data_IF_964570222927
#
_entry.id   IF_964570222927
#
_cell.length_a   1.000
_cell.length_b   1.000
_cell.length_c   1.000
_cell.angle_alpha   90.00
_cell.angle_beta   90.00
_cell.angle_gamma   90.00
#
_symmetry.space_group_name_H-M   'P 1'
#
loop_
_entity.id
_entity.type
_entity.pdbx_description
1 polymer ?
#
# COMPACT_ATOMS: atom_id res chain seq x y z
N UNK A 1 2.80 -7.61 39.51
CA UNK A 1 3.38 -6.11 38.12
C UNK A 1 3.43 -6.82 36.80
N UNK A 2 2.73 -7.21 36.07
CA UNK A 2 2.72 -7.78 34.26
C UNK A 2 3.69 -6.49 33.71
N UNK A 3 4.98 -7.28 33.42
CA UNK A 3 5.40 -6.91 32.87
C UNK A 3 4.62 -6.74 31.23
N UNK A 4 4.62 -5.42 30.63
CA UNK A 4 3.73 -5.52 29.37
C UNK A 4 4.77 -5.54 28.34
N UNK A 5 5.13 -6.49 27.95
CA UNK A 5 6.40 -6.70 26.46
C UNK A 5 5.71 -5.75 25.53
N UNK A 6 6.97 -4.70 25.09
CA UNK A 6 7.15 -3.90 24.67
C UNK A 6 6.67 -4.21 22.80
N UNK A 7 5.88 -4.03 21.93
CA UNK A 7 5.75 -4.33 20.71
C UNK A 7 6.43 -3.85 19.42
N UNK A 8 7.27 -3.13 20.20
CA UNK A 8 8.42 -2.18 19.20
C UNK A 8 8.90 -3.31 17.94
N UNK A 9 9.31 -4.33 18.32
CA UNK A 9 9.70 -5.42 17.57
C UNK A 9 9.08 -5.69 16.22
N UNK A 10 7.79 -5.62 16.11
CA UNK A 10 6.97 -5.94 14.73
C UNK A 10 7.10 -5.23 13.50
N UNK A 11 8.10 -4.29 13.79
CA UNK A 11 8.69 -2.92 12.37
C UNK A 11 9.58 -2.92 12.86
N UNK A 12 10.60 -3.89 12.73
CA UNK A 12 12.08 -3.26 12.87
C UNK A 12 12.78 -2.08 12.26
N UNK A 13 12.84 -1.63 13.11
CA UNK A 13 14.25 0.09 12.46
C UNK A 13 15.24 -0.73 12.26
N UNK A 14 16.02 -0.37 10.96
CA UNK A 14 17.56 -0.20 11.07
C UNK A 14 18.18 -0.21 12.01
N UNK A 15 19.73 -0.76 12.51
CA UNK A 15 20.51 -0.27 13.74
C UNK A 15 20.50 0.76 13.21
N UNK A 16 21.11 1.35 11.98
CA UNK A 16 21.97 2.84 12.01
C UNK A 16 20.64 3.93 12.27
N UNK A 17 19.57 3.51 12.10
CA UNK A 17 18.97 4.71 12.10
C UNK A 17 17.45 4.63 13.58
N UNK A 18 18.31 3.96 14.46
CA UNK A 18 18.09 3.76 16.09
C UNK A 18 17.85 4.89 16.87
N UNK A 19 18.95 5.94 16.74
CA UNK A 19 18.59 7.22 16.55
C UNK A 19 17.83 8.32 16.15
N UNK A 20 17.31 8.46 15.34
CA UNK A 20 17.15 8.89 14.40
C UNK A 20 15.13 8.52 14.36
N UNK A 21 14.89 7.68 14.92
CA UNK A 21 13.37 7.63 15.18
C UNK A 21 12.19 8.62 15.70
N UNK A 22 11.67 9.33 15.53
CA UNK A 22 11.15 9.50 16.30
C UNK A 22 10.32 8.91 17.48
N UNK A 23 10.41 9.74 18.29
CA UNK A 23 9.68 9.03 20.12
C UNK A 23 8.37 8.85 20.25
N UNK A 24 7.43 8.02 19.77
CA UNK A 24 5.97 8.06 20.06
C UNK A 24 5.82 8.35 20.91
N UNK A 25 4.69 8.86 21.85
CA UNK A 25 3.73 9.31 22.83
C UNK A 25 2.97 7.90 23.05
N UNK A 26 2.43 7.09 21.97
CA UNK A 26 1.50 6.41 21.98
C UNK A 26 2.56 4.99 22.00
N UNK A 27 2.49 4.12 23.26
CA UNK A 27 2.99 3.12 23.50
C UNK A 27 2.25 2.19 23.45
N UNK A 28 2.24 0.86 22.48
CA UNK A 28 1.32 -0.01 22.49
C UNK A 28 1.87 -1.15 23.70
N UNK A 29 0.91 -1.60 24.22
CA UNK A 29 1.24 -2.39 25.82
C UNK A 29 0.24 -3.64 25.88
N UNK A 30 0.98 -5.11 25.50
CA UNK A 30 0.79 -6.01 25.74
C UNK A 30 -0.56 -5.64 26.81
N UNK A 31 -1.93 -7.09 26.72
CA UNK A 31 -2.79 -6.68 27.63
C UNK A 31 -3.59 -5.98 27.75
N UNK A 32 -3.53 -4.85 26.98
CA UNK A 32 -4.28 -3.56 26.66
C UNK A 32 -4.96 -3.20 25.53
N UNK A 33 -4.00 -3.62 24.43
CA UNK A 33 -4.61 -3.76 22.88
C UNK A 33 -6.05 -4.93 22.66
N UNK A 34 -6.30 -4.74 21.67
CA UNK A 34 -7.31 -5.43 21.13
C UNK A 34 -6.14 -6.93 20.63
N UNK A 35 -6.39 -7.81 21.00
CA UNK A 35 -5.63 -8.98 20.88
C UNK A 35 -6.62 -9.53 19.93
N UNK A 36 -5.56 -11.03 18.97
CA UNK A 36 -5.89 -11.51 18.25
C UNK A 36 -7.37 -12.09 19.05
N UNK A 37 -7.05 -13.06 19.71
CA UNK A 37 -8.31 -13.88 20.86
C UNK A 37 -9.54 -13.14 20.80
N UNK A 38 -9.26 -12.10 21.28
CA UNK A 38 -10.65 -10.46 21.16
C UNK A 38 -11.04 -10.30 19.97
N UNK A 39 -10.24 -10.38 18.79
CA UNK A 39 -10.70 -10.45 17.36
C UNK A 39 -11.79 -11.39 16.97
N UNK A 40 -10.72 -12.67 17.09
CA UNK A 40 -12.21 -13.78 16.79
C UNK A 40 -13.40 -13.85 17.68
N UNK A 41 -13.23 -13.59 18.58
CA UNK A 41 -14.46 -13.54 19.76
C UNK A 41 -15.08 -12.18 19.66
N UNK A 42 -14.99 -11.76 18.63
CA UNK A 42 -15.67 -10.11 18.24
C UNK A 42 -16.69 -10.77 17.04
N UNK A 43 -16.65 -11.89 16.63
CA UNK A 43 -17.55 -12.30 15.02
C UNK A 43 -18.40 -13.09 16.05
N UNK A 44 -19.58 -13.21 15.21
CA UNK A 44 -20.80 -14.32 15.04
C UNK A 44 -20.30 -15.61 14.20
N UNK A 45 -20.67 -16.98 14.13
CA UNK A 45 -20.33 -17.79 13.71
C UNK A 45 -20.40 -18.13 11.99
N UNK A 46 -21.56 -16.79 11.91
CA UNK A 46 -21.25 -16.45 10.02
C UNK A 46 -20.73 -15.15 9.47
N UNK A 47 -19.70 -14.84 10.92
CA UNK A 47 -18.62 -13.81 10.38
C UNK A 47 -19.32 -12.48 10.48
N UNK A 48 -20.40 -12.05 11.86
CA UNK A 48 -20.78 -10.94 11.37
C UNK A 48 -19.86 -9.87 12.62
N UNK A 49 -19.57 -8.83 12.13
CA UNK A 49 -17.99 -8.24 13.27
C UNK A 49 -19.12 -7.41 14.44
N UNK A 50 -18.79 -7.32 15.38
CA UNK A 50 -19.36 -6.53 16.74
C UNK A 50 -18.52 -5.81 16.79
N UNK A 51 -18.57 -4.27 15.72
CA UNK A 51 -17.87 -3.69 15.14
C UNK A 51 -17.95 -2.61 16.80
N UNK A 52 -19.10 -1.95 17.29
CA UNK A 52 -18.95 -1.08 18.55
C UNK A 52 -17.91 -1.80 19.94
N UNK A 53 -17.99 -3.22 20.12
CA UNK A 53 -17.45 -3.82 20.99
C UNK A 53 -15.57 -3.54 20.36
N UNK A 54 -15.56 -4.02 19.36
CA UNK A 54 -14.20 -3.22 18.64
C UNK A 54 -13.66 -2.14 18.96
N UNK A 55 -14.12 -1.29 18.50
CA UNK A 55 -13.76 0.32 18.13
C UNK A 55 -13.90 0.43 19.50
N UNK A 56 -14.31 0.64 20.89
CA UNK A 56 -14.42 0.59 22.45
C UNK A 56 -12.48 0.26 22.68
N UNK A 57 -12.51 -0.72 22.19
CA UNK A 57 -11.27 -1.74 22.41
C UNK A 57 -10.36 -0.70 22.06
N UNK A 58 -10.14 -0.27 20.87
CA UNK A 58 -9.05 0.02 19.77
C UNK A 58 -9.00 1.58 20.48
N UNK A 59 -9.83 2.45 20.89
CA UNK A 59 -10.06 3.39 21.46
C UNK A 59 -9.17 3.49 22.84
N UNK A 60 -9.41 2.74 23.35
CA UNK A 60 -8.31 2.51 24.98
C UNK A 60 -6.74 2.18 24.71
N UNK A 61 -6.89 1.23 23.75
CA UNK A 61 -5.25 -0.11 23.63
C UNK A 61 -4.64 0.34 22.29
N UNK A 62 -5.35 0.28 21.70
CA UNK A 62 -4.80 0.23 20.03
C UNK A 62 -5.16 -1.02 19.94
N UNK A 63 -4.52 -1.34 18.40
CA UNK A 63 -4.55 -2.66 17.71
C UNK A 63 -2.78 -3.39 17.84
N UNK A 64 -3.09 -4.82 18.33
CA UNK A 64 -1.77 -5.66 18.51
C UNK A 64 -1.54 -5.81 17.19
N UNK A 65 -0.37 -5.34 17.12
CA UNK A 65 0.36 -5.68 15.52
C UNK A 65 -0.18 -6.66 14.91
N UNK A 66 0.09 -8.04 15.11
CA UNK A 66 -0.35 -9.38 14.40
C UNK A 66 -1.74 -9.30 13.60
N UNK A 67 -2.65 -8.00 13.99
CA UNK A 67 -3.94 -8.38 13.65
C UNK A 67 -4.08 -6.91 12.78
N UNK A 68 -3.19 -5.73 13.12
CA UNK A 68 -3.48 -4.65 12.28
C UNK A 68 -4.46 -4.44 10.75
N UNK A 69 -3.27 -5.77 9.89
CA UNK A 69 -4.37 -5.61 8.84
C UNK A 69 -5.27 -6.33 8.65
N UNK A 70 -6.12 -7.32 9.34
CA UNK A 70 -6.93 -7.98 9.19
C UNK A 70 -8.52 -6.92 10.01
N UNK A 71 -8.06 -5.89 11.01
CA UNK A 71 -8.84 -4.63 11.76
C UNK A 71 -9.04 -4.04 10.60
N UNK A 72 -7.93 -3.28 9.96
CA UNK A 72 -8.11 -1.88 8.84
C UNK A 72 -8.64 -2.06 7.80
N UNK A 73 -8.69 -3.13 7.20
CA UNK A 73 -9.96 -3.79 6.32
C UNK A 73 -11.38 -3.46 6.79
N UNK A 74 -11.50 -3.17 7.83
CA UNK A 74 -13.17 -3.05 8.34
C UNK A 74 -12.98 -1.97 8.96
N UNK A 75 -11.75 -0.60 9.80
CA UNK A 75 -11.60 0.44 9.76
C UNK A 75 -11.79 1.13 8.35
N UNK A 76 -10.97 1.08 7.05
CA UNK A 76 -11.15 1.72 6.10
C UNK A 76 -12.12 1.67 5.24
N UNK A 77 -13.02 0.40 6.14
CA UNK A 77 -14.49 0.01 5.03
C UNK A 77 -14.42 -0.81 4.19
N UNK A 78 -13.23 -1.41 3.93
CA UNK A 78 -12.74 -2.24 2.53
C UNK A 78 -14.02 -3.50 3.02
N UNK A 79 -14.54 -4.03 4.34
CA UNK A 79 -15.88 -4.72 4.53
C UNK A 79 -16.38 -3.89 5.44
N UNK A 80 -18.08 -4.18 5.28
CA UNK A 80 -18.93 -3.91 6.67
C UNK A 80 -18.94 -4.71 7.73
N UNK A 81 -19.18 -3.73 8.50
CA UNK A 81 -19.42 -5.03 9.86
C UNK A 81 -20.51 -5.82 9.79
N UNK A 82 -21.63 -5.89 8.97
CA UNK A 82 -22.55 -6.64 8.49
C UNK A 82 -22.49 -7.60 7.55
N UNK A 83 -21.42 -7.95 6.84
CA UNK A 83 -20.92 -9.14 5.93
C UNK A 83 -20.62 -10.17 6.61
N UNK A 84 -21.05 -11.35 5.96
CA UNK A 84 -20.25 -12.83 5.98
C UNK A 84 -18.88 -12.69 6.17
N UNK A 85 -18.51 -14.36 6.44
CA UNK A 85 -17.41 -14.74 5.81
C UNK A 85 -17.11 -14.53 4.26
N UNK A 86 -18.22 -15.74 4.09
CA UNK A 86 -18.39 -15.73 2.43
C UNK A 86 -18.19 -14.86 1.83
N UNK A 87 -19.16 -13.57 2.44
CA UNK A 87 -19.19 -12.48 1.06
C UNK A 87 -17.59 -11.75 0.83
N UNK A 88 -17.27 -12.05 2.58
CA UNK A 88 -15.56 -11.43 2.20
C UNK A 88 -15.12 -11.43 1.39
N UNK A 89 -14.95 -13.31 1.17
CA UNK A 89 -14.15 -13.48 0.23
C UNK A 89 -14.53 -14.02 -0.94
N UNK A 90 -15.71 -13.76 -1.24
CA UNK A 90 -15.81 -13.01 -2.53
C UNK A 90 -15.30 -11.98 -3.16
N UNK A 91 -15.69 -11.14 -2.05
CA UNK A 91 -14.86 -9.84 -2.47
C UNK A 91 -13.58 -9.44 -2.71
N UNK A 92 -13.10 -10.26 -2.01
CA UNK A 92 -11.73 -10.36 -1.44
C UNK A 92 -11.06 -11.05 -3.05
N UNK A 93 -11.61 -11.85 -3.65
CA UNK A 93 -11.23 -13.19 -4.60
C UNK A 93 -11.40 -12.08 -6.16
N UNK A 94 -12.80 -11.38 -6.48
CA UNK A 94 -12.98 -10.33 -6.97
C UNK A 94 -12.18 -9.16 -7.60
N UNK A 95 -12.13 -8.98 -6.37
CA UNK A 95 -10.96 -7.15 -6.11
C UNK A 95 -9.07 -8.12 -6.27
N UNK A 96 -8.84 -9.10 -5.89
CA UNK A 96 -7.71 -9.13 -6.47
C UNK A 96 -7.69 -9.57 -7.94
N UNK A 97 -8.36 -10.59 -8.66
CA UNK A 97 -8.82 -10.44 -10.15
C UNK A 97 -8.85 -8.92 -10.80
N UNK A 98 -9.73 -8.24 -10.27
CA UNK A 98 -9.42 -6.84 -10.90
C UNK A 98 -8.60 -6.09 -11.04
N UNK A 99 -7.59 -5.96 -9.57
CA UNK A 99 -6.47 -5.10 -9.61
C UNK A 99 -5.51 -5.82 -10.54
N UNK A 100 -5.76 -7.46 -10.41
CA UNK A 100 -4.01 -7.82 -11.81
C UNK A 100 -4.56 -7.70 -13.03
N UNK A 101 -6.16 -7.26 -13.31
CA UNK A 101 -6.66 -7.03 -14.84
C UNK A 101 -5.65 -5.53 -15.23
N UNK A 102 -6.02 -4.77 -13.86
CA UNK A 102 -5.48 -3.32 -14.14
C UNK A 102 -3.72 -3.33 -14.41
N UNK A 103 -3.39 -4.07 -13.34
CA UNK A 103 -2.33 -4.36 -13.95
C UNK A 103 -1.65 -4.97 -14.70
N UNK A 104 -2.11 -5.87 -15.19
CA UNK A 104 -1.86 -6.54 -16.80
C UNK A 104 -2.00 -5.20 -17.77
N UNK A 105 -3.19 -4.65 -17.62
CA UNK A 105 -3.03 -3.09 -18.39
C UNK A 105 -2.16 -2.28 -18.50
N UNK A 106 -1.54 -1.64 -17.05
CA UNK A 106 -0.88 -0.81 -16.93
C UNK A 106 0.32 -1.75 -17.53
N UNK A 107 1.20 -2.95 -17.75
CA UNK A 107 2.30 -3.65 -17.91
C UNK A 107 2.42 -3.63 -19.51
N UNK A 108 1.48 -3.77 -20.34
CA UNK A 108 1.14 -3.56 -21.67
C UNK A 108 1.70 -2.30 -22.24
N UNK A 109 1.27 -0.95 -21.46
CA UNK A 109 1.99 0.59 -21.41
C UNK A 109 2.98 0.81 -20.88
N UNK A 110 3.27 0.42 -19.81
CA UNK A 110 4.87 0.19 -19.02
C UNK A 110 5.17 -1.11 -18.34
N UNK A 111 6.15 -1.85 -19.42
CA UNK A 111 6.56 -3.51 -18.85
C UNK A 111 7.08 -3.26 -17.49
N UNK A 112 7.44 -2.43 -16.79
CA UNK A 112 8.29 -1.75 -15.66
C UNK A 112 7.15 -2.36 -14.52
N UNK A 113 5.91 -2.17 -14.68
CA UNK A 113 4.88 -2.45 -13.67
C UNK A 113 4.97 -3.67 -13.76
N UNK A 114 5.26 -4.02 -11.95
CA UNK A 114 4.82 -5.81 -12.20
C UNK A 114 5.91 -6.45 -12.11
N UNK A 115 7.38 -5.76 -12.72
CA UNK A 115 8.66 -6.67 -13.13
C UNK A 115 9.35 -6.62 -11.96
N UNK A 116 9.09 -6.16 -10.81
CA UNK A 116 9.76 -5.78 -9.34
C UNK A 116 10.51 -4.62 -9.11
N UNK A 117 10.89 -3.99 -10.15
CA UNK A 117 11.88 -2.73 -10.61
C UNK A 117 10.85 -1.77 -10.68
N UNK A 118 11.23 -0.42 -10.32
CA UNK A 118 10.66 1.23 -10.52
C UNK A 118 11.57 1.99 -11.22
N UNK A 119 11.26 3.33 -11.86
CA UNK A 119 11.65 3.79 -12.06
C UNK A 119 11.71 5.28 -11.63
N UNK A 120 13.01 5.95 -11.69
CA UNK A 120 13.54 7.48 -10.49
C UNK A 120 14.04 8.28 -11.45
N UNK A 121 13.97 7.73 -13.07
CA UNK A 121 14.62 8.93 -14.16
C UNK A 121 13.03 9.22 -14.79
N UNK A 122 12.60 10.53 -15.70
CA UNK A 122 11.88 10.82 -16.42
C UNK A 122 12.48 10.19 -17.81
N UNK A 123 11.37 9.42 -18.32
CA UNK A 123 11.22 8.39 -19.28
C UNK A 123 10.77 9.15 -20.56
N UNK A 124 9.75 10.28 -20.04
CA UNK A 124 9.36 11.52 -21.59
C UNK A 124 9.40 12.82 -21.13
N UNK A 125 10.03 13.24 -22.11
CA UNK A 125 9.38 15.01 -22.11
C UNK A 125 8.24 15.16 -21.94
N UNK A 126 7.75 16.44 -21.66
CA UNK A 126 6.20 17.11 -21.43
C UNK A 126 5.60 17.05 -22.60
N UNK A 127 6.59 17.27 -24.21
CA UNK A 127 5.88 16.87 -25.40
C UNK A 127 5.53 15.49 -25.76
N UNK A 128 6.03 14.53 -24.90
CA UNK A 128 6.07 12.96 -25.48
C UNK A 128 6.82 12.66 -26.29
N UNK A 129 8.28 13.39 -26.16
CA UNK A 129 9.66 12.36 -26.57
C UNK A 129 10.38 11.97 -25.85
N UNK A 130 11.13 10.78 -25.80
CA UNK A 130 11.91 10.16 -25.32
C UNK A 130 12.62 10.86 -24.46
N UNK A 131 13.64 10.97 -23.28
CA UNK A 131 14.47 11.65 -22.89
C UNK A 131 15.95 10.71 -22.64
N UNK A 132 16.03 10.37 -23.61
CA UNK A 132 17.70 9.84 -23.69
C UNK A 132 17.87 8.31 -24.21
N UNK A 133 18.07 7.78 -25.48
CA UNK A 133 18.38 5.97 -25.98
C UNK A 133 19.48 5.50 -25.09
N UNK A 134 20.27 6.42 -24.11
CA UNK A 134 21.37 5.71 -24.07
C UNK A 134 21.57 4.46 -22.67
N UNK A 135 20.49 4.64 -22.05
CA UNK A 135 20.21 4.08 -20.94
C UNK A 135 19.62 2.36 -20.70
N UNK A 136 18.82 2.32 -21.55
CA UNK A 136 18.15 0.77 -21.52
C UNK A 136 17.28 0.40 -22.54
N UNK A 137 18.09 -0.61 -23.12
CA UNK A 137 17.84 -1.48 -24.79
C UNK A 137 16.25 -1.50 -25.11
N UNK A 138 15.59 -1.04 -24.32
CA UNK A 138 13.84 -1.43 -24.21
C UNK A 138 12.79 -0.58 -24.20
N UNK A 139 13.17 0.90 -24.87
CA UNK A 139 12.08 1.96 -24.99
C UNK A 139 11.31 2.33 -26.21
N UNK A 140 11.38 1.34 -26.36
CA UNK A 140 10.34 1.31 -27.90
C UNK A 140 8.84 1.11 -27.35
N UNK A 141 8.21 0.97 -26.28
CA UNK A 141 6.85 1.12 -25.88
C UNK A 141 6.75 2.19 -25.53
N UNK A 142 7.82 3.12 -25.16
CA UNK A 142 7.34 4.40 -25.00
C UNK A 142 6.95 5.75 -26.25
N UNK A 143 7.97 5.48 -26.97
CA UNK A 143 7.30 6.19 -28.43
C UNK A 143 5.87 5.69 -28.73
N UNK A 144 5.70 4.56 -29.08
CA UNK A 144 4.56 4.25 -29.66
C UNK A 144 3.17 4.39 -28.59
N UNK A 145 3.58 5.13 -27.61
CA UNK A 145 2.21 5.09 -26.51
C UNK A 145 1.97 6.17 -25.82
N UNK A 146 3.56 6.85 -25.86
CA UNK A 146 3.10 8.51 -25.21
C UNK A 146 2.71 9.19 -26.67
N UNK A 147 3.18 9.13 -27.90
CA UNK A 147 2.31 9.65 -28.83
C UNK A 147 1.37 9.83 -29.02
N UNK A 148 0.45 8.53 -29.33
CA UNK A 148 -0.90 8.40 -29.23
C UNK A 148 -2.11 8.83 -28.65
N UNK A 149 -1.34 8.82 -27.01
CA UNK A 149 -2.63 8.73 -26.20
C UNK A 149 -2.29 10.03 -25.06
N UNK A 150 -3.02 11.03 -24.97
CA UNK A 150 -2.49 11.78 -23.90
C UNK A 150 -2.76 11.19 -22.48
N UNK A 151 -3.80 10.68 -22.08
CA UNK A 151 -4.04 10.20 -20.94
C UNK A 151 -2.90 9.29 -20.56
N UNK A 152 -2.29 8.49 -21.28
CA UNK A 152 -0.88 7.47 -21.24
C UNK A 152 0.61 8.46 -21.17
N UNK A 153 0.15 9.68 -21.51
CA UNK A 153 2.00 10.63 -21.61
C UNK A 153 1.33 11.55 -20.05
N UNK A 154 0.24 11.84 -19.94
CA UNK A 154 0.08 12.30 -18.34
C UNK A 154 0.75 11.00 -17.28
N UNK A 155 0.10 10.19 -17.52
CA UNK A 155 0.51 9.06 -16.81
C UNK A 155 2.25 8.71 -16.44
N UNK A 156 2.47 8.58 -17.39
CA UNK A 156 3.78 8.95 -17.96
C UNK A 156 4.91 9.68 -16.87
N UNK A 157 4.36 10.88 -17.45
CA UNK A 157 5.52 12.17 -16.44
C UNK A 157 5.34 12.08 -15.02
N UNK A 158 3.68 11.17 -14.45
CA UNK A 158 4.11 11.00 -13.59
C UNK A 158 4.53 9.61 -12.30
N UNK A 159 4.80 8.74 -13.14
CA UNK A 159 5.71 7.67 -12.72
C UNK A 159 7.15 7.97 -12.12
N UNK A 160 7.92 8.89 -12.22
CA UNK A 160 9.00 8.75 -12.47
C UNK A 160 9.53 9.88 -10.97
N UNK A 161 8.46 10.50 -11.08
CA UNK A 161 7.84 11.58 -9.52
C UNK A 161 7.48 10.19 -8.22
N UNK A 162 6.87 9.30 -8.69
CA UNK A 162 6.48 8.50 -7.51
C UNK A 162 7.76 7.40 -7.36
N UNK A 163 8.51 6.78 -7.97
CA UNK A 163 9.50 6.42 -8.40
C UNK A 163 10.65 7.13 -7.34
N UNK A 164 11.05 8.37 -7.03
CA UNK A 164 12.25 9.34 -6.22
C UNK A 164 11.22 8.71 -5.23
N UNK A 165 9.77 9.07 -4.75
CA UNK A 165 9.34 9.08 -3.56
C UNK A 165 9.37 8.01 -2.80
N UNK A 166 8.63 7.05 -3.71
CA UNK A 166 9.32 5.47 -3.34
C UNK A 166 10.56 5.11 -2.46
N UNK A 167 11.83 5.51 -3.39
CA UNK A 167 13.31 5.51 -3.22
C UNK A 167 13.77 6.31 -1.62
N UNK A 168 12.49 7.37 -1.04
CA UNK A 168 12.92 7.81 -0.09
C UNK A 168 11.83 7.38 1.48
N UNK A 169 11.25 6.56 0.82
CA UNK A 169 9.74 6.68 2.08
C UNK A 169 10.68 5.49 3.01
N UNK A 170 10.14 6.19 4.11
CA UNK A 170 10.23 5.34 5.73
C UNK A 170 11.97 4.39 5.30
N UNK A 171 12.80 4.69 5.19
CA UNK A 171 14.00 4.27 5.27
C UNK A 171 14.69 4.12 6.33
N UNK A 172 14.07 4.56 7.49
CA UNK A 172 14.49 3.47 8.82
C UNK A 172 14.08 2.32 8.99
N UNK A 173 12.89 2.41 8.12
CA UNK A 173 12.48 0.68 8.51
C UNK A 173 13.00 -0.27 7.34
N UNK A 174 13.74 -1.50 8.55
CA UNK A 174 14.25 -2.49 7.60
C UNK A 174 13.25 -3.23 6.82
N UNK A 175 11.87 -3.40 6.61
CA UNK A 175 10.96 -3.86 5.49
C UNK A 175 11.26 -3.21 4.49
N UNK A 176 11.75 -2.03 3.86
CA UNK A 176 12.17 -1.21 2.63
C UNK A 176 13.66 -1.35 2.65
N UNK A 177 14.37 -2.21 2.76
CA UNK A 177 15.83 -2.95 2.36
C UNK A 177 15.11 -3.71 1.28
N UNK A 178 13.84 -4.34 1.19
CA UNK A 178 13.89 -5.01 0.22
C UNK A 178 13.15 -4.29 -1.37
N UNK A 179 14.04 -4.53 -1.82
CA UNK A 179 13.41 -4.27 -3.64
C UNK A 179 12.22 -4.30 -3.59
N UNK A 180 11.53 -5.83 -3.25
CA UNK A 180 10.39 -6.10 -3.73
C UNK A 180 9.39 -5.54 -2.87
N UNK A 181 9.69 -4.72 -1.53
CA UNK A 181 8.46 -3.96 -1.19
C UNK A 181 8.34 -2.55 -2.07
N UNK A 182 9.64 -1.96 -2.29
CA UNK A 182 9.16 -0.96 -2.57
C UNK A 182 8.86 -0.94 -4.28
N UNK A 183 9.22 -1.93 -5.08
CA UNK A 183 8.55 -1.75 -6.08
C UNK A 183 7.00 -2.47 -6.13
N UNK A 184 6.42 -2.75 -5.10
CA UNK A 184 5.09 -3.05 -4.55
C UNK A 184 4.39 -2.01 -4.19
N UNK A 185 5.27 -1.18 -3.65
CA UNK A 185 4.55 0.65 -3.20
C UNK A 185 4.29 1.16 -4.65
N UNK A 186 5.44 1.03 -5.15
CA UNK A 186 5.05 1.75 -6.78
C UNK A 186 4.60 1.19 -7.39
N UNK A 187 4.29 0.21 -7.15
CA UNK A 187 3.45 -0.50 -8.62
C UNK A 187 1.42 -0.51 -8.00
N UNK A 188 1.13 -0.04 -7.00
CA UNK A 188 0.13 0.23 -6.29
C UNK A 188 -0.03 1.88 -6.27
N UNK A 189 0.80 2.78 -6.31
CA UNK A 189 0.38 4.18 -6.92
C UNK A 189 0.56 4.45 -7.55
N UNK A 190 1.06 3.86 -8.75
CA UNK A 190 1.29 3.74 -10.53
C UNK A 190 -0.26 3.59 -10.90
N UNK A 191 -0.61 2.25 -10.27
CA UNK A 191 -2.26 1.85 -10.90
C UNK A 191 -3.20 2.53 -10.11
N UNK A 192 -3.01 3.04 -9.09
CA UNK A 192 -3.72 4.35 -8.31
C UNK A 192 -4.12 5.51 -9.17
N UNK A 193 -2.80 5.90 -9.30
CA UNK A 193 -2.80 6.99 -10.67
C UNK A 193 -3.44 7.20 -11.55
N UNK A 194 -2.68 5.30 -12.84
CA UNK A 194 -3.22 5.48 -13.70
C UNK A 194 -5.08 5.61 -13.51
N UNK A 195 -5.49 5.35 -12.65
CA UNK A 195 -7.59 5.08 -12.34
C UNK A 195 -7.81 6.55 -12.44
N UNK A 196 -6.93 7.39 -11.32
CA UNK A 196 -7.37 8.74 -11.17
C UNK A 196 -6.36 9.33 -11.31
N UNK A 197 -6.59 10.21 -13.14
CA UNK A 197 -5.75 10.76 -13.53
C UNK A 197 -6.63 12.16 -13.40
N UNK A 198 -7.39 12.55 -12.96
CA UNK A 198 -7.88 14.22 -12.88
C UNK A 198 -7.33 14.66 -11.48
N UNK A 199 -7.26 13.44 -10.44
CA UNK A 199 -6.23 14.00 -9.16
C UNK A 199 -4.43 13.55 -9.40
N UNK A 200 -4.31 12.48 -10.47
CA UNK A 200 -3.15 12.26 -10.67
C UNK A 200 -2.20 11.62 -9.07
N UNK A 201 -0.56 11.64 -9.33
CA UNK A 201 0.04 11.68 -8.47
C UNK A 201 -0.10 12.75 -7.59
N UNK A 202 -0.10 13.03 -6.59
CA UNK A 202 0.55 13.96 -5.47
C UNK A 202 1.50 13.50 -4.29
N UNK A 203 2.73 14.42 -4.07
CA UNK A 203 3.76 14.24 -3.24
C UNK A 203 2.98 13.68 -1.83
N UNK A 204 3.29 12.78 -1.18
CA UNK A 204 2.60 12.11 0.19
C UNK A 204 1.79 11.12 0.20
N UNK A 205 1.44 10.86 -0.99
CA UNK A 205 0.39 9.65 -1.27
C UNK A 205 1.31 8.57 -0.25
N UNK A 206 2.83 8.36 -1.21
CA UNK A 206 3.66 7.33 -0.78
C UNK A 206 3.22 7.08 0.79
N UNK A 207 3.21 8.17 1.63
CA UNK A 207 3.41 7.59 2.96
C UNK A 207 2.29 7.56 3.59
N UNK A 208 1.33 7.71 2.93
CA UNK A 208 -0.40 7.32 3.23
C UNK A 208 -0.47 5.64 2.75
N UNK A 209 0.15 5.69 1.68
CA UNK A 209 0.18 3.86 0.74
C UNK A 209 1.16 2.75 1.78
N UNK A 210 2.32 3.46 2.45
CA UNK A 210 3.16 2.48 2.75
C UNK A 210 2.84 1.84 3.88
N UNK A 211 2.27 2.19 4.81
CA UNK A 211 1.30 1.45 6.08
C UNK A 211 0.26 0.08 5.31
N UNK A 212 -0.28 0.85 4.62
CA UNK A 212 -1.06 -0.98 3.61
C UNK A 212 -0.29 -1.40 3.16
N UNK A 213 1.01 -1.24 2.26
CA UNK A 213 2.29 -2.05 1.83
C UNK A 213 2.42 -2.83 2.90
N UNK A 214 3.09 -2.26 4.19
CA UNK A 214 3.70 -3.20 5.22
C UNK A 214 2.48 -4.58 5.88
N UNK A 215 1.41 -3.72 5.80
CA UNK A 215 0.40 -4.50 6.54
C UNK A 215 -0.32 -5.50 5.59
N UNK A 216 -0.31 -5.29 4.43
CA UNK A 216 -1.02 -6.85 3.85
C UNK A 216 0.45 -7.25 3.05
N UNK A 217 0.07 -8.23 2.80
CA UNK A 217 1.04 -9.70 1.83
C UNK A 217 1.08 -9.17 0.61
N UNK A 218 -0.82 -9.85 0.41
CA UNK A 218 -1.06 -9.25 -1.28
C UNK A 218 -1.26 -7.71 -1.92
N UNK A 219 -0.55 -7.30 -2.40
CA UNK A 219 -0.70 -6.37 -3.27
C UNK A 219 -2.10 -5.27 -3.61
N UNK A 220 -3.29 -6.61 -3.90
CA UNK A 220 -4.41 -6.01 -4.41
C UNK A 220 -4.93 -5.51 -3.25
N UNK A 221 -4.91 -6.32 -1.83
CA UNK A 221 -5.83 -6.05 -0.52
C UNK A 221 -5.33 -4.61 -0.03
N UNK A 222 -3.83 -4.21 -0.22
CA UNK A 222 -3.01 -3.49 -0.02
C UNK A 222 -3.65 -2.14 -0.94
N UNK A 223 -3.98 -2.23 -2.71
CA UNK A 223 -4.34 -0.94 -3.64
C UNK A 223 -6.25 -0.64 -2.86
N UNK A 224 -6.75 -1.80 -2.70
CA UNK A 224 -7.91 -1.63 -2.05
C UNK A 224 -7.77 -0.72 -0.46
N UNK A 225 -7.41 -1.51 0.15
CA UNK A 225 -7.26 -0.22 1.71
C UNK A 225 -6.85 1.44 1.53
N UNK A 226 -5.43 1.32 -0.09
CA UNK A 226 -5.48 2.75 0.01
C UNK A 226 -5.85 3.46 -0.65
N UNK A 227 -7.06 2.84 -1.45
CA UNK A 227 -7.51 3.66 -2.65
C UNK A 227 -9.11 3.74 -1.13
N UNK A 228 -9.38 3.19 -0.94
CA UNK A 228 -10.13 3.72 0.85
C UNK A 228 -9.73 4.52 1.55
N UNK A 229 -8.63 4.57 1.39
CA UNK A 229 -8.11 5.84 2.06
C UNK A 229 -8.40 7.04 1.60
N UNK A 230 -7.79 7.38 0.00
CA UNK A 230 -8.29 8.49 -0.39
C UNK A 230 -9.60 8.69 -1.26
N UNK A 231 -10.41 8.11 -1.30
CA UNK A 231 -11.47 9.15 -0.70
C UNK A 231 -12.52 9.25 0.29
#
# INVERSE_FOLDING_TARGET
KSGGEDLQGFFPVRPECQADVPRTRFKSRAGKTLSARRWHAAFTEEGHLDMEKVLRRIQRGGIHPSIKGAVWEFLLGCYGPDTTFEERNKLRNRRREQYGAWKEECKKMVPVIGSGKFITMAVVSENGNPIDESSVENQGWVVKNAITNERVLQWMLSLHQIGLDVARTDRYLSFYENDRNQSKLWDVLAIYTWLNLDIGYVQGMNDICSPMIILFDDEADAFWCFERAMR
#
